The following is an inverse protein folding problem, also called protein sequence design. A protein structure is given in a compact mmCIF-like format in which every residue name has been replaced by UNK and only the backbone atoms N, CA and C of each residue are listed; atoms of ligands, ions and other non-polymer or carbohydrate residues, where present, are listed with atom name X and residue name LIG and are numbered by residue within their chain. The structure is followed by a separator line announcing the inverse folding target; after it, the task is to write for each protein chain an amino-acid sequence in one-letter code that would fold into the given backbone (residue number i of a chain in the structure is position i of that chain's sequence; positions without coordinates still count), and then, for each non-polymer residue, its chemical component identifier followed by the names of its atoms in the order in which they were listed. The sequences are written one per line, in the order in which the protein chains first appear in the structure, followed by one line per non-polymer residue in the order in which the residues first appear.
data_IF_802502301382
#
_entry.id   IF_802502301382
#
_cell.length_a   1.000
_cell.length_b   1.000
_cell.length_c   1.000
_cell.angle_alpha   90.00
_cell.angle_beta   90.00
_cell.angle_gamma   90.00
#
_symmetry.space_group_name_H-M   'P 1'
#
loop_
_entity.id
_entity.type
_entity.pdbx_description
1 polymer ?
#
# COMPACT_ATOMS: atom_id res chain seq x y z
N UNK A 1 -62.76 -4.77 11.01
CA UNK A 1 -62.03 -4.63 9.91
C UNK A 1 -60.42 -3.87 10.28
N UNK A 2 -59.52 -4.28 10.06
CA UNK A 2 -58.32 -3.86 10.27
C UNK A 2 -57.97 -2.06 9.76
N UNK A 3 -58.03 -1.62 10.32
CA UNK A 3 -57.50 0.01 10.21
C UNK A 3 -56.26 1.01 10.78
N UNK A 4 -55.35 -0.82 10.96
CA UNK A 4 -54.10 -0.42 11.55
C UNK A 4 -53.21 -0.60 10.39
N UNK A 5 -53.33 -0.62 9.09
CA UNK A 5 -52.61 -0.87 7.73
C UNK A 5 -52.87 0.82 7.62
N UNK A 6 -51.88 1.65 8.73
CA UNK A 6 -51.21 2.94 8.49
C UNK A 6 -50.41 3.06 7.69
N UNK A 7 -50.89 2.92 6.74
CA UNK A 7 -49.53 3.52 5.09
C UNK A 7 -48.46 3.33 5.51
N UNK A 8 -46.89 2.70 4.92
CA UNK A 8 -45.91 2.27 5.51
C UNK A 8 -45.37 4.16 4.17
N UNK A 9 -44.51 5.15 5.44
CA UNK A 9 -44.61 6.68 5.22
C UNK A 9 -43.51 6.55 4.53
N UNK A 10 -43.02 5.38 3.17
CA UNK A 10 -41.67 5.34 2.72
C UNK A 10 -42.33 4.64 1.42
N UNK A 11 -42.16 5.38 0.69
CA UNK A 11 -41.75 4.69 -1.11
C UNK A 11 -41.01 3.91 -1.08
N UNK A 12 -41.19 2.63 -1.34
CA UNK A 12 -39.97 1.45 -1.91
C UNK A 12 -39.47 2.45 -2.76
N UNK A 13 -39.64 2.75 -3.86
CA UNK A 13 -38.54 3.72 -4.40
C UNK A 13 -37.76 4.66 -3.38
N UNK A 14 -38.11 5.53 -2.56
CA UNK A 14 -37.05 6.22 -1.79
C UNK A 14 -36.20 5.62 -0.79
N UNK A 15 -36.92 4.47 -0.42
CA UNK A 15 -35.75 3.18 0.19
C UNK A 15 -34.76 3.03 -0.41
N UNK A 16 -35.01 2.65 -1.87
CA UNK A 16 -34.01 2.04 -3.23
C UNK A 16 -32.86 2.75 -3.36
N UNK A 17 -33.38 4.26 -3.40
CA UNK A 17 -32.94 5.59 -4.34
C UNK A 17 -31.77 5.86 -2.90
N UNK A 18 -32.53 5.60 -1.49
CA UNK A 18 -31.45 6.41 -0.66
C UNK A 18 -30.23 4.32 -0.58
N UNK A 19 -30.65 3.34 -0.60
CA UNK A 19 -29.85 2.61 -0.47
C UNK A 19 -28.30 2.91 -1.58
N UNK A 20 -28.79 3.11 -2.99
CA UNK A 20 -28.22 3.31 -4.22
C UNK A 20 -27.17 4.31 -3.54
N UNK A 21 -27.78 5.40 -3.65
CA UNK A 21 -26.65 6.25 -2.80
C UNK A 21 -26.43 6.40 -2.00
N UNK A 22 -26.53 5.33 -0.45
CA UNK A 22 -25.48 4.90 0.12
C UNK A 22 -24.61 4.02 0.12
N UNK A 23 -24.93 3.09 -1.19
CA UNK A 23 -23.94 2.20 -1.58
C UNK A 23 -22.36 3.19 -2.75
N UNK A 24 -23.15 4.11 -3.40
CA UNK A 24 -22.58 4.65 -4.22
C UNK A 24 -21.22 5.68 -2.97
N UNK A 25 -22.17 6.20 -1.89
CA UNK A 25 -21.17 7.04 -1.07
C UNK A 25 -19.77 5.68 -0.54
N UNK A 26 -19.97 5.24 0.04
CA UNK A 26 -19.35 4.13 0.33
C UNK A 26 -18.22 3.78 -0.53
N UNK A 27 -18.76 3.42 -2.10
CA UNK A 27 -17.34 3.06 -2.87
C UNK A 27 -16.88 4.47 -3.15
N UNK A 28 -17.29 5.63 -3.01
CA UNK A 28 -16.59 6.60 -3.19
C UNK A 28 -15.49 7.20 -2.37
N UNK A 29 -15.72 6.39 -0.49
CA UNK A 29 -15.43 6.49 0.58
C UNK A 29 -14.10 5.49 0.94
N UNK A 30 -14.36 4.27 0.27
CA UNK A 30 -13.27 3.12 -0.22
C UNK A 30 -12.30 4.09 -0.78
N UNK A 31 -12.40 4.25 -2.30
CA UNK A 31 -11.71 5.20 -2.98
C UNK A 31 -10.71 5.95 -2.79
N UNK A 32 -11.18 7.16 -1.77
CA UNK A 32 -10.77 8.05 -1.03
C UNK A 32 -9.83 7.77 -0.58
N UNK A 33 -10.06 6.99 0.38
CA UNK A 33 -9.24 6.92 1.54
C UNK A 33 -8.24 5.76 1.06
N UNK A 34 -8.37 4.70 0.63
CA UNK A 34 -7.23 4.59 -0.20
C UNK A 34 -6.21 5.23 -1.18
N UNK A 35 -7.07 6.01 -2.02
CA UNK A 35 -5.86 7.42 -2.28
C UNK A 35 -4.98 7.85 -1.21
N UNK A 36 -5.93 8.34 -0.27
CA UNK A 36 -5.18 8.98 1.15
C UNK A 36 -4.27 8.31 1.71
N UNK A 37 -4.20 6.94 1.30
CA UNK A 37 -3.48 5.58 2.78
C UNK A 37 -1.90 5.99 1.25
N UNK A 38 -2.27 5.62 0.14
CA UNK A 38 -1.02 5.80 -0.74
C UNK A 38 -0.27 6.81 -0.69
N UNK A 39 -0.97 7.92 -0.99
CA UNK A 39 -0.59 9.16 -0.92
C UNK A 39 0.50 9.07 0.63
N UNK A 40 -0.05 8.92 1.88
CA UNK A 40 0.48 8.64 3.15
C UNK A 40 1.76 8.10 3.16
N UNK A 41 1.45 6.96 2.59
CA UNK A 41 3.00 5.83 2.22
C UNK A 41 3.85 6.64 1.49
N UNK A 42 3.38 7.48 0.18
CA UNK A 42 4.58 7.92 -0.44
C UNK A 42 5.03 9.57 -0.14
N UNK A 43 4.13 10.02 0.82
CA UNK A 43 4.72 11.07 1.35
C UNK A 43 5.54 10.63 2.94
N UNK A 44 5.58 9.27 2.75
CA UNK A 44 7.15 9.11 4.12
C UNK A 44 7.93 8.45 3.28
N UNK A 45 8.07 7.63 1.90
CA UNK A 45 8.79 7.59 1.44
C UNK A 45 9.73 9.02 1.08
N UNK A 46 10.99 9.24 1.52
CA UNK A 46 11.55 10.41 0.74
C UNK A 46 11.78 9.96 -0.99
N UNK A 47 11.04 11.25 -1.71
CA UNK A 47 10.55 11.18 -2.54
C UNK A 47 11.82 10.50 -3.99
N UNK A 48 12.99 10.95 -3.72
CA UNK A 48 14.01 10.37 -4.47
C UNK A 48 14.24 9.06 -4.61
N UNK A 49 14.24 8.58 -3.34
CA UNK A 49 14.73 6.97 -2.91
C UNK A 49 13.97 6.37 -3.73
N UNK A 50 12.54 6.69 -3.44
CA UNK A 50 11.15 5.71 -3.57
C UNK A 50 10.99 5.99 -5.31
N UNK A 51 11.25 7.11 -6.17
CA UNK A 51 10.78 7.08 -6.72
C UNK A 51 10.75 6.51 -8.30
N UNK A 52 11.40 4.99 -8.27
CA UNK A 52 11.02 4.22 -9.20
C UNK A 52 10.25 3.56 -9.05
N UNK A 53 10.06 3.05 -7.96
CA UNK A 53 8.76 2.03 -6.99
C UNK A 53 7.42 2.45 -7.03
N UNK A 54 7.07 3.94 -6.60
CA UNK A 54 6.32 4.61 -6.10
C UNK A 54 4.59 4.41 -6.78
N UNK A 55 5.00 3.71 -8.04
CA UNK A 55 4.03 4.05 -8.67
C UNK A 55 4.11 2.14 -10.00
N UNK A 56 4.97 1.43 -9.65
CA UNK A 56 5.21 0.30 -10.15
C UNK A 56 4.88 -1.10 -9.29
N UNK A 57 5.10 -0.68 -7.60
CA UNK A 57 5.34 -1.96 -6.74
C UNK A 57 3.70 -1.88 -5.84
N UNK A 58 3.04 -2.55 -5.68
CA UNK A 58 1.54 -2.07 -4.76
C UNK A 58 1.90 -1.54 -3.55
N UNK A 59 0.63 -1.34 -2.79
CA UNK A 59 0.68 -0.32 -2.00
C UNK A 59 0.95 -1.76 -0.21
N UNK A 60 1.05 -3.14 -0.43
CA UNK A 60 1.43 -3.99 0.68
C UNK A 60 3.17 -3.84 0.86
N UNK A 61 3.46 -3.90 -0.84
CA UNK A 61 4.87 -4.24 -0.67
C UNK A 61 5.97 -2.80 -0.25
N UNK A 62 5.16 -1.71 -0.83
CA UNK A 62 5.70 -0.25 -0.47
C UNK A 62 5.62 -0.29 1.48
N UNK A 63 4.47 -0.42 2.26
CA UNK A 63 4.11 -0.98 3.22
C UNK A 63 5.49 -1.38 3.98
N UNK A 64 5.66 -2.47 3.60
CA UNK A 64 6.73 -3.30 4.24
C UNK A 64 7.94 -3.11 3.87
N UNK A 65 8.43 -2.30 2.71
CA UNK A 65 9.54 -1.65 2.49
C UNK A 65 9.89 -0.51 3.46
N UNK A 66 8.71 0.31 3.42
CA UNK A 66 8.76 1.49 4.64
C UNK A 66 9.12 1.23 5.77
N UNK A 67 8.49 -0.16 6.37
CA UNK A 67 9.01 -0.53 7.88
C UNK A 67 10.57 -0.91 7.68
N UNK A 68 10.66 -1.37 6.74
CA UNK A 68 12.15 -1.90 6.46
C UNK A 68 13.17 -0.55 6.57
N UNK A 69 12.69 0.57 6.09
CA UNK A 69 13.02 1.37 5.92
C UNK A 69 13.68 2.22 7.20
N UNK A 70 12.02 2.11 8.13
CA UNK A 70 12.42 2.57 9.94
C UNK A 70 13.64 1.32 10.46
N UNK A 71 13.58 0.41 10.15
CA UNK A 71 14.72 -0.57 10.48
C UNK A 71 15.86 -0.14 10.32
N UNK A 72 16.17 0.15 9.08
CA UNK A 72 17.61 0.48 8.74
C UNK A 72 18.12 1.82 9.09
N UNK A 73 17.15 2.96 9.31
CA UNK A 73 18.16 3.98 10.27
C UNK A 73 18.11 3.46 11.47
N UNK A 74 17.28 2.68 12.27
CA UNK A 74 17.68 2.55 13.49
C UNK A 74 18.72 0.87 13.45
N UNK A 75 19.11 0.75 12.49
CA UNK A 75 20.01 -0.12 12.50
C UNK A 75 21.57 -0.07 12.75
N UNK A 76 22.12 -0.55 13.52
CA UNK A 76 23.34 -0.28 14.83
C UNK A 76 24.65 -0.33 13.32
N UNK A 77 25.79 -0.63 14.25
CA UNK A 77 26.96 -0.43 13.19
C UNK A 77 27.17 -1.53 13.24
N UNK A 78 27.69 -2.14 14.33
CA UNK A 78 27.78 -3.45 14.88
C UNK A 78 26.74 -4.83 14.81
N UNK A 79 25.79 -4.07 13.89
CA UNK A 79 24.40 -5.18 13.55
C UNK A 79 24.96 -6.86 13.04
N UNK A 80 24.80 -7.73 13.06
CA UNK A 80 25.11 -9.13 12.46
C UNK A 80 25.21 -8.58 11.32
N UNK A 81 25.59 -9.36 10.00
CA UNK A 81 25.65 -9.24 9.05
C UNK A 81 24.62 -9.71 8.20
N UNK A 82 23.87 -9.33 7.64
CA UNK A 82 22.85 -9.86 6.33
C UNK A 82 22.56 -11.12 6.17
N UNK A 83 22.04 -11.85 6.41
CA UNK A 83 21.76 -13.56 5.82
C UNK A 83 20.62 -13.10 4.75
N UNK A 84 20.10 -12.34 3.89
CA UNK A 84 19.05 -12.48 3.24
C UNK A 84 18.13 -12.93 2.75
N UNK A 85 17.74 -13.53 4.52
CA UNK A 85 16.84 -14.56 4.51
C UNK A 85 15.48 -13.80 4.42
N UNK A 86 15.42 -12.22 4.86
CA UNK A 86 14.08 -11.71 5.06
C UNK A 86 13.46 -11.71 3.07
N UNK A 87 14.64 -11.08 2.09
CA UNK A 87 14.79 -10.61 1.13
C UNK A 87 14.25 -11.52 0.03
N UNK A 88 14.71 -12.99 0.61
CA UNK A 88 14.45 -14.50 -0.14
C UNK A 88 12.94 -14.66 0.55
N UNK A 89 12.00 -14.57 1.41
CA UNK A 89 11.22 -15.55 1.86
C UNK A 89 10.26 -14.10 1.23
N UNK A 90 10.21 -12.52 1.56
CA UNK A 90 9.09 -11.51 1.39
C UNK A 90 9.82 -11.11 0.06
N UNK A 91 10.44 -11.07 -0.68
CA UNK A 91 11.01 -10.79 -1.96
C UNK A 91 10.74 -9.33 -1.91
N UNK A 92 10.64 -8.73 -0.90
CA UNK A 92 11.05 -6.70 -0.55
C UNK A 92 12.73 -6.73 0.30
N UNK A 93 13.43 -5.67 -0.25
CA UNK A 93 14.63 -5.62 -0.04
C UNK A 93 15.03 -5.61 1.67
N UNK A 94 15.58 -6.31 2.01
CA UNK A 94 15.44 -5.86 3.80
C UNK A 94 16.13 -4.83 4.80
N UNK A 95 15.96 -4.19 5.59
CA UNK A 95 16.64 -2.95 6.22
C UNK A 95 18.16 -3.03 6.26
N UNK A 96 19.07 -4.28 6.05
CA UNK A 96 20.56 -3.79 5.98
C UNK A 96 20.42 -3.73 4.07
N UNK A 97 19.97 -4.28 2.87
CA UNK A 97 19.93 -3.88 1.73
C UNK A 97 19.47 -2.04 1.97
N UNK A 98 18.77 -2.06 2.25
CA UNK A 98 17.93 -0.11 2.30
C UNK A 98 19.31 0.56 3.01
N UNK A 99 19.95 0.03 3.73
CA UNK A 99 20.93 0.70 4.89
C UNK A 99 22.09 1.16 3.59
N UNK A 100 22.08 -0.31 2.98
CA UNK A 100 23.31 -0.45 1.86
C UNK A 100 23.34 1.01 0.88
N UNK A 101 21.94 1.40 0.61
CA UNK A 101 21.09 1.98 -0.46
C UNK A 101 21.53 3.25 -0.15
N UNK A 102 21.02 3.59 0.96
CA UNK A 102 20.75 5.29 1.65
C UNK A 102 22.62 5.12 1.63
N UNK A 103 23.53 4.39 2.47
CA UNK A 103 24.96 4.71 2.65
C UNK A 103 25.45 5.10 0.97
N UNK A 104 24.97 4.37 0.11
CA UNK A 104 25.99 4.33 -1.33
C UNK A 104 24.90 5.78 -2.05
N UNK A 105 23.76 6.19 -1.77
CA UNK A 105 23.10 7.23 -1.72
C UNK A 105 22.19 6.98 -2.80
N UNK A 106 22.00 5.63 -3.16
CA UNK A 106 21.21 5.03 -4.62
C UNK A 106 19.70 5.04 -3.88
N UNK A 107 19.05 5.07 -4.52
CA UNK A 107 17.65 4.97 -5.28
C UNK A 107 17.24 2.78 -5.04
N UNK A 108 16.08 2.83 -3.99
CA UNK A 108 15.89 1.98 -4.35
C UNK A 108 14.62 1.07 -5.84
N UNK A 109 14.83 0.66 -6.49
CA UNK A 109 14.58 0.58 -8.16
C UNK A 109 13.68 -0.68 -8.17
N UNK A 110 12.90 -1.08 -8.71
CA UNK A 110 11.72 -2.37 -9.00
C UNK A 110 12.50 -3.44 -8.66
N UNK A 111 13.58 -3.79 -9.37
CA UNK A 111 14.60 -4.65 -9.54
C UNK A 111 14.79 -5.53 -8.22
N UNK A 112 14.91 -4.62 -6.76
CA UNK A 112 15.12 -5.01 -5.68
C UNK A 112 13.79 -5.45 -5.04
N UNK A 113 13.34 -5.34 -6.08
CA UNK A 113 11.97 -6.58 -5.49
C UNK A 113 11.20 -7.48 -6.35
N UNK A 114 11.11 -8.75 -6.08
CA UNK A 114 10.73 -9.46 -6.85
C UNK A 114 9.09 -9.81 -7.85
N UNK A 115 9.43 -9.79 -8.60
CA UNK A 115 8.46 -9.99 -9.59
C UNK A 115 6.77 -10.18 -9.54
N UNK A 116 6.56 -10.96 -8.57
CA UNK A 116 5.21 -10.80 -7.90
C UNK A 116 4.58 -9.60 -7.26
N UNK A 117 5.59 -9.14 -6.65
CA UNK A 117 5.27 -7.42 -6.49
C UNK A 117 5.17 -6.17 -7.47
N UNK A 118 5.63 -6.88 -8.40
CA UNK A 118 5.98 -5.84 -9.94
C UNK A 118 4.43 -5.73 -10.88
N UNK A 119 3.84 -4.56 -10.55
CA UNK A 119 2.71 -4.43 -11.53
C UNK A 119 2.78 -5.17 -13.06
N UNK A 120 3.68 -4.50 -13.33
CA UNK A 120 4.60 -5.05 -14.84
C UNK A 120 5.56 -6.15 -14.36
N UNK A 121 5.25 -7.28 -14.81
CA UNK A 121 6.31 -8.47 -15.03
C UNK A 121 7.39 -7.71 -15.55
N UNK A 122 8.59 -7.79 -15.06
CA UNK A 122 9.83 -7.33 -15.86
C UNK A 122 10.04 -8.69 -16.42
N UNK A 123 10.34 -8.84 -17.64
CA UNK A 123 10.77 -10.05 -18.23
C UNK A 123 11.81 -10.57 -18.12
N UNK A 124 11.63 -11.83 -17.39
CA UNK A 124 12.97 -12.97 -17.09
C UNK A 124 14.15 -12.56 -17.35
N UNK A 125 15.27 -12.42 -16.96
CA UNK A 125 16.65 -12.31 -17.88
C UNK A 125 16.54 -14.04 -17.39
#
# INVERSE_FOLDING_TARGET
MKDWIRVSTGDISTVYEKLMLHHTQQRAQISRDTAYQKARVLLKLQPKFWSDVAKKVPHPALKEASRQYQLAQALPADAPPCTGTFTKVMGIPCAHAIKQKLASKEQVRVYDFRSHWCFNKHPSK
#
